data_IF_307210353618
#
_entry.id   IF_307210353618
#
_cell.length_a   1.000
_cell.length_b   1.000
_cell.length_c   1.000
_cell.angle_alpha   90.00
_cell.angle_beta   90.00
_cell.angle_gamma   90.00
#
_symmetry.space_group_name_H-M   'P 1'
#
loop_
_entity.id
_entity.type
_entity.pdbx_description
1 polymer ?
#
# COMPACT_ATOMS: atom_id res chain seq x y z
N UNK A 1 18.20 2.56 2.27
CA UNK A 1 17.69 3.21 0.81
C UNK A 1 16.35 2.27 1.19
N UNK A 2 15.43 3.05 0.62
CA UNK A 2 13.87 2.32 0.19
C UNK A 2 13.33 2.09 -0.72
N UNK A 3 12.52 0.54 -1.26
CA UNK A 3 12.29 0.52 -2.54
C UNK A 3 11.09 1.59 -3.10
N UNK A 4 11.05 1.68 -4.31
CA UNK A 4 10.09 2.62 -4.75
C UNK A 4 9.11 1.69 -5.48
N UNK A 5 8.01 2.04 -4.99
CA UNK A 5 6.19 1.34 -6.10
C UNK A 5 6.14 2.98 -7.14
N UNK A 6 5.84 2.68 -8.19
CA UNK A 6 5.72 3.62 -8.64
C UNK A 6 4.34 2.79 -9.85
N UNK A 7 2.82 3.19 -9.40
CA UNK A 7 1.52 2.36 -9.53
C UNK A 7 1.12 3.46 -10.53
N UNK A 8 0.34 2.75 -11.86
CA UNK A 8 -0.48 3.15 -12.54
C UNK A 8 -1.88 3.19 -12.30
N UNK A 9 -2.34 4.34 -11.28
CA UNK A 9 -3.76 4.01 -10.53
C UNK A 9 -4.91 3.55 -11.62
N UNK A 10 -4.79 4.26 -12.47
CA UNK A 10 -6.50 3.68 -13.27
C UNK A 10 -6.00 2.14 -14.10
N UNK A 11 -5.01 1.97 -14.14
CA UNK A 11 -4.75 0.14 -14.30
C UNK A 11 -4.90 -0.59 -13.30
N UNK A 12 -4.84 -0.05 -11.80
CA UNK A 12 -4.89 -0.81 -10.78
C UNK A 12 -6.53 -0.40 -10.61
N UNK A 13 -7.57 0.44 -10.43
CA UNK A 13 -9.27 0.74 -10.54
C UNK A 13 -9.40 0.08 -11.68
N UNK A 14 -8.90 -0.15 -12.63
CA UNK A 14 -9.35 -0.64 -13.71
C UNK A 14 -9.48 -2.65 -13.85
N UNK A 15 -8.11 -2.81 -13.62
CA UNK A 15 -8.33 -4.41 -12.48
C UNK A 15 -8.64 -4.74 -12.06
N UNK A 16 -9.40 -4.13 -11.36
CA UNK A 16 -10.37 -4.79 -10.05
C UNK A 16 -11.75 -4.29 -9.43
N UNK A 17 -12.87 -4.46 -10.94
CA UNK A 17 -13.62 -3.57 -11.08
C UNK A 17 -14.96 -5.00 -9.55
N UNK A 18 -14.42 -5.41 -8.92
CA UNK A 18 -14.82 -6.34 -7.49
C UNK A 18 -14.19 -5.21 -6.10
N UNK A 19 -13.41 -4.12 -6.43
CA UNK A 19 -12.84 -2.55 -5.66
C UNK A 19 -13.44 -2.36 -5.66
N UNK A 20 -12.95 -1.36 -7.13
CA UNK A 20 -13.61 -0.41 -7.47
C UNK A 20 -14.78 -0.10 -8.02
N UNK A 21 -15.55 0.61 -7.72
CA UNK A 21 -16.69 1.11 -8.61
C UNK A 21 -16.39 1.91 -9.83
N UNK A 22 -16.19 1.68 -10.88
CA UNK A 22 -16.02 2.90 -12.18
C UNK A 22 -17.35 4.05 -12.42
N UNK A 23 -18.45 3.88 -11.74
CA UNK A 23 -19.10 4.96 -11.98
C UNK A 23 -18.54 6.31 -11.12
N UNK A 24 -17.73 6.50 -10.29
CA UNK A 24 -17.39 7.22 -9.34
C UNK A 24 -15.77 7.50 -9.44
N UNK A 25 -15.27 7.85 -10.74
CA UNK A 25 -13.64 7.61 -10.73
C UNK A 25 -13.26 8.36 -9.33
N UNK A 26 -13.47 9.45 -9.08
CA UNK A 26 -12.91 10.17 -7.33
C UNK A 26 -12.93 9.62 -6.42
N UNK A 27 -13.90 8.59 -6.14
CA UNK A 27 -13.72 7.85 -4.84
C UNK A 27 -13.30 6.61 -5.08
N UNK A 28 -13.10 6.34 -6.37
CA UNK A 28 -11.68 5.01 -6.51
C UNK A 28 -10.66 5.83 -6.44
N UNK A 29 -9.97 7.22 -6.84
CA UNK A 29 -9.10 7.34 -6.86
C UNK A 29 -8.64 7.45 -5.09
N UNK A 30 -9.40 8.42 -4.01
CA UNK A 30 -9.27 8.57 -3.11
C UNK A 30 -8.75 7.20 -2.20
N UNK A 31 -9.98 5.68 -2.57
CA UNK A 31 -9.89 4.80 -1.90
C UNK A 31 -8.12 3.94 -2.47
N UNK A 32 -7.95 3.83 -3.30
CA UNK A 32 -6.78 3.75 -4.00
C UNK A 32 -5.57 4.43 -3.02
N UNK A 33 -5.57 5.62 -3.37
CA UNK A 33 -4.24 6.58 -2.09
C UNK A 33 -4.57 6.31 -0.40
N UNK A 34 -5.78 5.74 -0.27
CA UNK A 34 -5.59 5.59 1.33
C UNK A 34 -5.34 4.22 1.15
N UNK A 35 -5.51 2.96 0.21
CA UNK A 35 -4.94 1.77 0.73
C UNK A 35 -3.05 1.48 0.41
N UNK A 36 -3.00 2.52 -0.45
CA UNK A 36 -1.37 2.35 -0.84
C UNK A 36 -0.92 3.47 0.24
N UNK A 37 -1.06 4.42 0.96
CA UNK A 37 -0.61 4.79 2.14
C UNK A 37 -0.21 3.96 3.32
N UNK A 38 -1.68 3.58 3.60
CA UNK A 38 -1.23 2.49 4.46
C UNK A 38 -0.42 1.18 4.53
N UNK A 39 -0.85 0.45 3.10
CA UNK A 39 0.64 -0.37 2.96
C UNK A 39 2.12 0.20 2.73
N UNK A 40 2.47 0.89 1.87
CA UNK A 40 3.75 1.93 2.45
C UNK A 40 4.09 2.46 3.26
N UNK A 41 3.47 2.96 4.41
CA UNK A 41 3.81 3.07 5.67
C UNK A 41 4.12 1.48 6.74
N UNK A 42 3.49 1.28 6.31
CA UNK A 42 3.28 -0.27 6.93
C UNK A 42 4.83 -1.14 6.39
N UNK A 43 5.08 -0.94 5.49
CA UNK A 43 6.02 -1.51 4.71
C UNK A 43 7.63 -0.83 4.35
N UNK A 44 7.32 0.11 4.88
CA UNK A 44 8.40 1.45 4.90
C UNK A 44 8.87 1.28 3.47
N UNK A 45 8.23 1.46 2.24
CA UNK A 45 8.46 1.77 1.10
C UNK A 45 7.57 3.38 0.79
N UNK A 46 8.35 4.00 -0.60
CA UNK A 46 8.09 5.21 -1.18
C UNK A 46 7.11 4.33 -2.11
N UNK A 47 5.94 5.41 -1.83
CA UNK A 47 4.96 5.61 -3.26
C UNK A 47 4.65 6.69 -3.87
N UNK A 48 4.37 6.31 -5.15
CA UNK A 48 4.04 7.37 -6.53
C UNK A 48 2.85 6.68 -7.26
N UNK A 49 1.87 7.20 -6.79
CA UNK A 49 0.76 6.97 -8.10
C UNK A 49 0.63 7.58 -9.24
N UNK A 50 0.37 7.65 -10.35
CA UNK A 50 0.49 8.18 -11.36
C UNK A 50 -1.14 7.87 -12.14
N UNK A 51 -1.83 9.28 -12.52
CA UNK A 51 -3.18 9.05 -12.96
C UNK A 51 -3.04 10.16 -14.24
N UNK A 52 -3.19 9.18 -15.21
CA UNK A 52 -3.72 9.93 -16.81
C UNK A 52 -4.37 10.78 -16.47
N UNK A 53 -3.82 12.65 -16.84
CA UNK A 53 -4.67 13.54 -16.99
C UNK A 53 -5.66 14.12 -17.64
N UNK A 54 -6.79 14.28 -17.45
CA UNK A 54 -7.80 14.63 -18.53
C UNK A 54 -8.17 16.23 -18.59
N UNK A 55 -7.27 16.84 -18.08
CA UNK A 55 -7.25 18.51 -17.79
C UNK A 55 -6.35 18.98 -18.86
N UNK A 56 -6.77 20.10 -19.14
CA UNK A 56 -6.06 20.83 -20.44
C UNK A 56 -4.47 21.74 -19.75
N UNK A 57 -4.24 20.91 -18.37
CA UNK A 57 -2.78 21.19 -17.77
C UNK A 57 -1.68 20.82 -19.36
N UNK A 58 -0.84 21.78 -19.38
CA UNK A 58 0.40 21.28 -20.21
C UNK A 58 1.53 20.91 -18.97
N UNK A 59 1.22 21.01 -17.62
CA UNK A 59 2.60 20.55 -17.06
C UNK A 59 2.02 19.18 -15.99
N UNK A 60 3.16 18.66 -15.16
CA UNK A 60 2.76 17.59 -14.57
C UNK A 60 2.01 18.02 -13.66
N UNK A 61 1.00 17.78 -12.59
CA UNK A 61 0.62 18.27 -11.29
C UNK A 61 1.59 17.16 -10.59
N UNK A 62 1.71 17.72 -9.18
CA UNK A 62 2.37 17.12 -8.42
C UNK A 62 1.28 17.18 -6.98
N UNK A 63 1.20 16.33 -5.97
CA UNK A 63 0.69 16.01 -4.65
C UNK A 63 1.79 15.67 -3.49
N UNK A 64 2.21 15.87 -3.10
CA UNK A 64 2.98 15.29 -2.11
C UNK A 64 2.54 15.38 -1.30
N UNK A 65 1.49 14.10 -0.22
CA UNK A 65 0.79 13.77 0.81
C UNK A 65 1.58 14.08 1.96
N UNK A 66 2.89 12.83 1.74
CA UNK A 66 3.80 12.64 2.88
C UNK A 66 5.03 12.25 2.29
N UNK A 67 6.31 12.65 3.01
CA UNK A 67 7.55 12.12 2.81
C UNK A 67 7.81 11.29 1.62
N UNK A 68 6.83 10.30 2.08
CA UNK A 68 7.01 9.13 1.16
C UNK A 68 5.68 8.56 0.30
N UNK A 69 4.58 9.78 0.48
CA UNK A 69 3.52 9.15 -0.66
C UNK A 69 3.41 10.22 -1.57
N UNK A 70 3.76 10.26 -3.01
CA UNK A 70 3.04 11.17 -3.62
C UNK A 70 1.73 10.91 -4.69
N UNK A 71 0.83 11.65 -5.30
CA UNK A 71 0.48 11.47 -6.01
C UNK A 71 0.68 12.17 -7.46
N UNK A 72 0.54 11.87 -8.67
CA UNK A 72 1.14 12.67 -10.09
C UNK A 72 0.02 12.27 -10.85
N UNK A 73 -0.71 13.68 -11.23
CA UNK A 73 -1.76 13.79 -12.42
C UNK A 73 -0.76 14.23 -13.92
N UNK A 74 -0.81 13.19 -14.56
CA UNK A 74 -0.24 13.58 -15.75
C UNK A 74 -0.41 14.88 -17.13
N UNK A 75 -0.31 15.39 -17.43
CA UNK A 75 -0.64 16.33 -18.88
C UNK A 75 -1.33 15.85 -20.12
N UNK A 76 -2.30 16.07 -20.51
CA UNK A 76 -2.77 15.26 -21.40
C UNK A 76 -2.24 14.55 -22.81
N UNK A 77 -0.85 15.46 -23.28
CA UNK A 77 0.08 14.33 -24.17
C UNK A 77 1.17 13.20 -23.33
N UNK A 78 0.87 13.07 -22.24
CA UNK A 78 1.38 12.48 -21.13
C UNK A 78 0.79 11.18 -20.70
N UNK A 79 1.04 9.69 -21.22
CA UNK A 79 0.43 9.01 -20.23
C UNK A 79 0.53 8.55 -18.94
N UNK A 80 0.13 8.10 -17.69
CA UNK A 80 0.78 7.56 -16.73
C UNK A 80 2.11 6.67 -16.99
N UNK A 81 1.80 5.67 -18.29
CA UNK A 81 2.48 5.00 -18.47
C UNK A 81 3.97 5.53 -18.79
N UNK A 82 4.36 6.04 -19.36
CA UNK A 82 4.97 7.28 -19.82
C UNK A 82 5.96 8.05 -18.97
N UNK A 83 5.50 8.85 -18.06
CA UNK A 83 5.64 9.03 -16.67
C UNK A 83 6.63 8.23 -15.60
N UNK A 84 5.62 7.01 -15.61
CA UNK A 84 6.92 6.00 -15.17
C UNK A 84 7.67 5.35 -15.11
N UNK A 85 7.90 5.57 -16.48
CA UNK A 85 8.72 4.45 -17.41
C UNK A 85 10.66 5.49 -17.14
N UNK A 86 9.58 7.26 -17.65
CA UNK A 86 10.66 7.99 -17.38
C UNK A 86 11.48 8.16 -15.75
N UNK A 87 10.47 8.45 -15.14
CA UNK A 87 10.67 8.03 -13.72
C UNK A 87 11.68 6.76 -12.86
N UNK A 88 11.55 5.80 -13.06
CA UNK A 88 11.71 4.58 -12.78
C UNK A 88 13.16 4.53 -13.49
N UNK A 89 13.59 5.31 -14.96
CA UNK A 89 15.02 5.28 -15.21
C UNK A 89 15.75 6.25 -14.38
N UNK A 90 15.32 7.99 -14.20
CA UNK A 90 15.64 8.80 -13.77
C UNK A 90 16.05 8.07 -12.32
N UNK A 91 15.19 7.84 -11.38
CA UNK A 91 15.47 7.33 -9.72
C UNK A 91 15.99 6.24 -9.68
N UNK A 92 16.56 5.50 -10.65
CA UNK A 92 16.84 3.91 -10.62
C UNK A 92 17.99 4.23 -9.25
N UNK A 93 18.92 5.18 -9.25
CA UNK A 93 19.79 5.18 -8.44
C UNK A 93 19.78 5.69 -6.89
N UNK A 94 18.24 6.04 -6.56
CA UNK A 94 18.05 6.71 -5.34
C UNK A 94 17.50 5.75 -4.84
N UNK A 95 17.29 4.65 -5.43
CA UNK A 95 16.55 3.56 -4.51
C UNK A 95 16.98 2.12 -4.87
N UNK A 96 16.91 1.01 -3.35
CA UNK A 96 17.54 -0.40 -3.45
C UNK A 96 16.62 -0.99 -4.51
N UNK A 97 14.90 -1.10 -4.61
CA UNK A 97 14.59 -1.49 -5.80
C UNK A 97 13.64 -0.74 -6.19
N UNK A 98 12.69 -0.69 -7.51
CA UNK A 98 11.87 -0.05 -8.35
C UNK A 98 11.22 -0.57 -9.00
N UNK A 99 9.65 -1.01 -8.43
CA UNK A 99 8.92 -1.45 -8.77
C UNK A 99 7.46 -0.75 -9.50
N UNK A 100 7.46 -1.29 -10.76
CA UNK A 100 6.14 -0.28 -11.46
C UNK A 100 4.60 -1.83 -11.38
N UNK A 101 3.74 -1.49 -11.22
CA UNK A 101 2.65 -1.67 -11.24
C UNK A 101 1.85 -1.29 -12.71
N UNK A 102 1.51 -2.39 -13.09
CA UNK A 102 0.76 -1.58 -14.74
C UNK A 102 -0.28 -3.01 -14.63
N UNK A 103 -0.82 -3.21 -15.35
CA UNK A 103 -2.05 -4.31 -15.74
C UNK A 103 -1.29 -5.59 -16.07
N UNK A 104 -2.25 -6.47 -15.94
CA UNK A 104 -1.88 -7.96 -15.76
C UNK A 104 -1.84 -8.17 -17.27
N UNK A 105 -0.67 -8.86 -17.57
CA UNK A 105 -0.31 -9.29 -18.97
C UNK A 105 0.51 -10.94 -19.01
N UNK A 106 0.37 -11.68 -19.08
CA UNK A 106 1.01 -12.96 -19.59
C UNK A 106 2.06 -13.25 -19.87
N UNK A 107 2.54 -12.00 -21.00
CA UNK A 107 3.80 -11.77 -21.80
C UNK A 107 4.96 -11.02 -21.68
N UNK A 108 4.26 -10.20 -20.26
CA UNK A 108 5.53 -8.89 -20.62
C UNK A 108 6.80 -9.58 -19.17
N UNK A 109 7.74 -8.90 -19.46
CA UNK A 109 9.22 -9.31 -19.08
C UNK A 109 9.01 -8.69 -17.28
N UNK A 110 8.83 -9.60 -16.82
CA UNK A 110 8.98 -9.04 -14.99
C UNK A 110 10.37 -7.88 -14.88
N UNK A 111 10.97 -7.91 -15.61
CA UNK A 111 12.34 -6.64 -15.57
C UNK A 111 12.32 -5.59 -16.22
N UNK A 112 12.16 -4.57 -16.59
CA UNK A 112 11.75 -3.32 -17.40
C UNK A 112 13.34 -3.46 -18.02
N UNK A 113 13.83 -2.56 -18.75
CA UNK A 113 14.80 -2.50 -19.54
C UNK A 113 15.97 -1.37 -18.47
N UNK A 114 15.20 -0.81 -18.09
CA UNK A 114 15.63 0.26 -16.95
C UNK A 114 15.93 -0.22 -15.54
N UNK A 115 16.28 -2.08 -15.97
CA UNK A 115 16.13 -2.53 -14.12
C UNK A 115 15.05 -2.43 -13.22
N UNK A 116 14.07 -1.69 -13.63
CA UNK A 116 13.05 -1.63 -12.86
C UNK A 116 12.09 -3.14 -12.45
N UNK A 117 11.85 -3.75 -11.64
CA UNK A 117 10.42 -4.68 -11.21
C UNK A 117 9.33 -4.30 -12.27
N UNK A 118 8.52 -5.22 -12.36
CA UNK A 118 7.35 -5.20 -13.12
C UNK A 118 6.65 -6.06 -11.79
N UNK A 119 5.29 -5.57 -11.64
CA UNK A 119 4.35 -5.81 -10.64
C UNK A 119 3.28 -5.93 -11.23
N UNK A 120 2.30 -6.99 -11.32
CA UNK A 120 1.17 -7.37 -12.19
C UNK A 120 0.28 -6.25 -10.60
N UNK A 121 -0.62 -6.12 -11.20
CA UNK A 121 -1.98 -5.26 -10.44
C UNK A 121 -2.34 -6.76 -9.26
N UNK A 122 -2.61 -7.61 -9.88
CA UNK A 122 -3.19 -8.74 -9.27
C UNK A 122 -2.18 -9.56 -7.79
N UNK A 123 -0.77 -9.17 -8.59
CA UNK A 123 0.06 -9.31 -7.26
C UNK A 123 0.40 -8.43 -6.22
N UNK A 124 -0.16 -7.10 -6.70
CA UNK A 124 0.14 -6.52 -5.30
C UNK A 124 -1.18 -6.36 -4.45
N UNK A 125 -2.15 -6.75 -4.91
CA UNK A 125 -3.75 -6.39 -4.66
C UNK A 125 -3.62 -8.09 -3.47
N UNK A 126 -2.85 -9.12 -3.73
CA UNK A 126 -2.68 -10.37 -3.20
C UNK A 126 -1.88 -9.79 -2.09
N UNK A 127 -0.70 -9.21 -2.09
CA UNK A 127 0.11 -9.14 -1.27
C UNK A 127 -0.31 -8.01 0.07
N UNK A 128 -0.89 -7.12 -0.57
CA UNK A 128 -1.94 -5.66 0.19
C UNK A 128 -3.06 -7.12 1.24
N UNK A 129 -4.01 -7.59 0.66
CA UNK A 129 -4.44 -8.89 1.30
C UNK A 129 -3.97 -9.49 2.52
N UNK A 130 -2.99 -9.94 2.24
CA UNK A 130 -2.03 -10.70 3.08
C UNK A 130 -1.18 -10.27 4.29
N UNK A 131 -1.03 -8.67 3.79
CA UNK A 131 -0.30 -7.90 5.35
C UNK A 131 -1.65 -7.06 6.01
N UNK A 132 -2.45 -6.99 5.36
CA UNK A 132 -3.87 -6.28 6.07
C UNK A 132 -4.63 -7.69 6.85
N UNK A 133 -4.24 -8.77 6.39
CA UNK A 133 -4.63 -9.81 7.41
C UNK A 133 -3.35 -10.58 8.22
N UNK A 134 -2.50 -10.55 8.45
CA UNK A 134 -1.58 -10.29 9.41
C UNK A 134 -1.80 -9.13 10.16
N UNK A 135 -1.74 -8.10 9.79
CA UNK A 135 -1.82 -6.60 10.79
C UNK A 135 -3.52 -7.25 11.43
N UNK A 136 -4.30 -7.52 11.16
CA UNK A 136 -5.48 -7.84 12.22
C UNK A 136 -5.69 -8.98 13.32
N UNK A 137 -4.20 -10.14 12.67
CA UNK A 137 -4.19 -10.54 13.88
C UNK A 137 -3.31 -10.54 15.09
N UNK A 138 -2.49 -9.71 14.56
CA UNK A 138 -1.59 -9.04 15.83
C UNK A 138 -2.29 -7.95 16.65
N UNK A 139 -3.31 -7.48 15.70
CA UNK A 139 -4.12 -6.35 16.48
C UNK A 139 -4.83 -6.93 17.71
N UNK A 140 -5.56 -8.53 17.26
CA UNK A 140 -6.39 -9.28 18.09
C UNK A 140 -5.79 -9.98 18.98
N UNK A 141 -4.09 -10.45 18.82
CA UNK A 141 -3.53 -11.05 19.96
C UNK A 141 -3.14 -9.73 20.57
N UNK A 142 -2.95 -8.75 21.12
CA UNK A 142 -2.25 -7.94 21.36
C UNK A 142 -3.66 -7.27 22.21
N UNK A 143 -4.78 -7.35 22.07
CA UNK A 143 -6.17 -6.78 22.58
C UNK A 143 -6.43 -7.83 23.61
N UNK A 144 -6.42 -8.97 23.15
CA UNK A 144 -6.12 -10.23 24.23
C UNK A 144 -5.20 -10.19 25.23
N UNK A 145 -4.23 -9.75 25.15
CA UNK A 145 -3.24 -9.98 25.73
C UNK A 145 -3.99 -8.37 27.02
N UNK A 146 -4.22 -7.96 26.76
CA UNK A 146 -4.27 -6.42 27.29
C UNK A 146 -5.68 -6.65 28.06
N UNK A 147 -6.39 -7.30 27.79
CA UNK A 147 -7.78 -7.53 28.65
C UNK A 147 -7.04 -8.69 29.73
N UNK A 148 -6.60 -9.77 29.37
CA UNK A 148 -5.95 -10.64 30.66
C UNK A 148 -5.26 -9.58 31.51
N UNK A 149 -4.57 -8.78 31.23
CA UNK A 149 -3.91 -7.73 32.40
C UNK A 149 -4.73 -7.42 32.81
N UNK A 150 -5.73 -6.52 32.41
CA UNK A 150 -6.86 -5.44 33.09
C UNK A 150 -7.40 -6.41 34.01
N UNK A 151 -7.74 -7.78 33.84
CA UNK A 151 -8.35 -8.82 34.13
C UNK A 151 -8.10 -9.15 35.58
N UNK A 152 -6.28 -9.23 35.43
CA UNK A 152 -5.51 -9.63 36.36
C UNK A 152 -5.11 -8.69 37.49
N UNK A 153 -5.47 -7.08 36.98
CA UNK A 153 -5.44 -5.85 37.72
C UNK A 153 -6.63 -5.72 38.84
N UNK A 154 -7.98 -6.25 38.10
CA UNK A 154 -9.08 -6.41 38.60
C UNK A 154 -9.57 -6.95 39.78
N UNK A 155 -9.03 -8.12 40.29
CA UNK A 155 -8.85 -9.27 41.06
C UNK A 155 -8.89 -8.60 42.66
N UNK A 156 -9.20 -8.81 43.27
CA UNK A 156 -8.87 -8.54 44.94
C UNK A 156 -7.54 -9.30 45.41
N UNK A 157 -6.92 -8.95 46.05
CA UNK A 157 -5.79 -9.79 46.19
C UNK A 157 -6.24 -11.08 46.96
N UNK A 158 -6.70 -11.01 48.02
CA UNK A 158 -7.97 -12.25 48.52
C UNK A 158 -8.20 -13.23 48.24
N UNK A 159 -8.78 -12.60 46.32
CA UNK A 159 -8.85 -14.28 45.60
C UNK A 159 -7.77 -14.18 45.03
N UNK A 160 -6.78 -13.56 44.50
CA UNK A 160 -5.99 -14.17 44.00
C UNK A 160 -4.60 -15.01 44.76
N UNK A 161 -4.58 -14.71 46.07
CA UNK A 161 -3.82 -15.58 47.11
C UNK A 161 -4.66 -16.94 47.17
N UNK A 162 -6.18 -16.96 47.13
CA UNK A 162 -6.84 -18.51 47.12
C UNK A 162 -6.58 -18.67 46.02
N UNK A 163 -6.65 -18.20 44.56
CA UNK A 163 -6.23 -19.23 43.23
C UNK A 163 -4.70 -19.23 43.40
N UNK A 164 -3.78 -18.53 44.00
CA UNK A 164 -2.41 -19.29 44.02
C UNK A 164 -2.38 -20.58 45.30
N UNK A 165 -3.14 -20.61 46.08
CA UNK A 165 -3.47 -21.69 46.66
C UNK A 165 -3.85 -22.86 45.84
N UNK A 166 -4.65 -23.00 45.19
CA UNK A 166 -5.24 -23.72 44.40
C UNK A 166 -4.15 -24.35 43.35
N UNK A 167 -3.52 -23.72 42.69
CA UNK A 167 -2.44 -23.67 42.13
C UNK A 167 -0.80 -24.55 42.21
N UNK A 168 -1.03 -24.46 43.95
CA UNK A 168 -0.15 -25.08 44.66
C UNK A 168 1.06 -24.48 44.57
N UNK A 169 1.39 -23.45 44.66
CA UNK A 169 2.47 -22.37 45.00
C UNK A 169 2.03 -21.77 46.33
#
# INVERSE_FOLDING_TARGET
MKDLYLVDGYNVIFGRPDIFDRSDLESCRKKLMDIMQDYGAHNDIEVNIAFDGKGNSTKVKVEELSAFFTIVYTPRRMTADSYIEKESYLRRDEYRHIFVVTSDGPEQSQILGNGAYRVPVSDLMRAMEEDKALQSKFITRNNHKNLRSEIGRAIPLSVQEKLDKLRGR
#
